data_IF_740934135054
#
_entry.id   IF_740934135054
#
_cell.length_a   1.000
_cell.length_b   1.000
_cell.length_c   1.000
_cell.angle_alpha   90.00
_cell.angle_beta   90.00
_cell.angle_gamma   90.00
#
_symmetry.space_group_name_H-M   'P 1'
#
loop_
_entity.id
_entity.type
_entity.pdbx_description
1 polymer ?
#
# COMPACT_ATOMS: atom_id res chain seq x y z
N UNK A 1 16.38 33.24 -19.28
CA UNK A 1 16.46 32.58 -18.04
C UNK A 1 15.31 32.07 -18.45
N UNK A 2 15.27 30.50 -18.78
CA UNK A 2 13.84 30.07 -19.62
C UNK A 2 13.26 29.15 -18.27
N UNK A 3 12.21 28.61 -19.02
CA UNK A 3 11.11 27.65 -17.98
C UNK A 3 11.98 26.50 -17.16
N UNK A 4 12.91 25.97 -17.98
CA UNK A 4 13.85 24.93 -17.47
C UNK A 4 14.59 25.18 -16.19
N UNK A 5 15.02 26.07 -15.72
CA UNK A 5 15.14 26.77 -14.42
C UNK A 5 14.20 27.09 -13.30
N UNK A 6 13.20 27.23 -13.65
CA UNK A 6 11.97 27.55 -12.55
C UNK A 6 11.64 25.61 -11.94
N UNK A 7 11.35 24.70 -13.30
CA UNK A 7 11.05 23.43 -13.38
C UNK A 7 12.49 22.69 -12.66
N UNK A 8 14.01 22.85 -12.55
CA UNK A 8 14.57 22.32 -11.78
C UNK A 8 14.66 23.44 -10.61
N UNK A 9 13.95 24.34 -10.37
CA UNK A 9 13.85 25.03 -8.72
C UNK A 9 12.83 24.63 -8.35
N UNK A 10 11.67 23.82 -9.18
CA UNK A 10 10.22 23.11 -8.12
C UNK A 10 10.58 21.78 -7.49
N UNK A 11 11.47 21.41 -9.18
CA UNK A 11 11.85 20.00 -8.49
C UNK A 11 12.90 19.91 -7.19
N UNK A 12 13.52 20.42 -7.33
CA UNK A 12 14.87 21.17 -6.03
C UNK A 12 13.91 21.20 -4.54
N UNK A 13 13.00 22.09 -4.70
CA UNK A 13 12.02 22.25 -3.46
C UNK A 13 11.35 21.15 -3.02
N UNK A 14 10.80 20.57 -4.08
CA UNK A 14 10.24 19.16 -3.86
C UNK A 14 11.04 17.87 -3.18
N UNK A 15 11.94 17.96 -3.83
CA UNK A 15 13.06 17.16 -2.95
C UNK A 15 13.64 17.80 -1.47
N UNK A 16 13.62 18.68 -1.78
CA UNK A 16 13.92 19.31 -0.59
C UNK A 16 12.70 19.41 0.50
N UNK A 17 11.68 19.49 -0.02
CA UNK A 17 10.24 19.38 0.95
C UNK A 17 10.04 17.80 1.67
N UNK A 18 10.48 16.67 0.92
CA UNK A 18 9.91 15.72 0.59
C UNK A 18 11.46 15.17 1.93
N UNK A 19 13.01 16.07 1.66
CA UNK A 19 13.56 15.29 2.74
C UNK A 19 13.82 15.96 4.03
N UNK A 20 13.36 17.36 3.99
CA UNK A 20 12.87 18.37 5.17
C UNK A 20 12.03 17.49 6.18
N UNK A 21 10.75 17.24 5.58
CA UNK A 21 9.71 16.09 6.48
C UNK A 21 10.37 15.08 6.65
N UNK A 22 11.11 14.37 6.26
CA UNK A 22 11.54 13.27 6.38
C UNK A 22 12.70 13.28 7.79
N UNK A 23 13.61 14.25 7.76
CA UNK A 23 14.48 15.10 8.60
C UNK A 23 14.27 15.25 9.78
N UNK A 24 12.55 16.11 9.93
CA UNK A 24 12.11 16.36 10.72
C UNK A 24 11.57 15.23 11.91
N UNK A 25 10.91 14.20 11.05
CA UNK A 25 10.72 13.09 11.97
C UNK A 25 11.49 12.15 12.32
N UNK A 26 13.09 12.19 11.60
CA UNK A 26 13.87 11.43 12.31
C UNK A 26 14.29 12.23 13.37
N UNK A 27 14.53 13.32 13.71
CA UNK A 27 14.88 14.04 14.61
C UNK A 27 13.69 13.85 15.93
N UNK A 28 12.51 13.83 15.16
CA UNK A 28 11.81 13.46 16.01
C UNK A 28 11.45 11.87 16.76
N UNK A 29 12.59 11.33 16.40
CA UNK A 29 12.80 9.42 17.14
C UNK A 29 11.82 8.61 16.70
N UNK A 30 10.78 9.27 15.47
CA UNK A 30 9.81 8.55 15.13
C UNK A 30 10.01 7.62 14.08
N UNK A 31 11.42 7.33 13.42
CA UNK A 31 11.64 6.28 12.65
C UNK A 31 12.98 6.08 12.74
N UNK A 32 13.86 4.65 12.73
CA UNK A 32 14.60 4.54 12.90
C UNK A 32 15.55 4.90 11.95
N UNK A 33 16.72 5.02 11.38
CA UNK A 33 18.13 4.89 10.02
C UNK A 33 18.16 4.01 9.07
N UNK A 34 17.48 2.83 9.28
CA UNK A 34 17.75 1.91 8.32
C UNK A 34 16.67 2.28 7.02
N UNK A 35 15.91 3.05 6.95
CA UNK A 35 15.12 3.76 5.56
C UNK A 35 15.89 4.38 4.92
N UNK A 36 17.27 4.45 4.85
CA UNK A 36 17.38 5.78 4.47
C UNK A 36 18.39 5.17 2.81
N UNK A 37 17.84 4.19 2.16
CA UNK A 37 18.64 4.12 0.96
C UNK A 37 17.67 3.75 -0.32
N UNK A 38 17.12 4.85 -0.82
CA UNK A 38 16.49 4.74 -1.70
C UNK A 38 16.71 6.44 -2.71
N UNK A 39 17.18 7.24 -1.72
CA UNK A 39 17.13 8.89 -2.44
C UNK A 39 18.71 9.13 -2.20
N UNK A 40 19.82 8.56 -2.41
CA UNK A 40 20.59 9.71 -2.89
C UNK A 40 21.84 8.70 -3.67
N UNK A 41 21.26 9.20 -4.79
CA UNK A 41 22.53 9.08 -6.42
C UNK A 41 23.48 10.34 -6.27
N UNK A 42 24.73 10.61 -5.82
CA UNK A 42 25.10 11.78 -6.65
C UNK A 42 25.14 11.19 -8.04
N UNK A 43 25.42 12.53 -8.25
CA UNK A 43 25.64 13.35 -9.61
C UNK A 43 27.29 12.48 -9.90
N UNK A 44 27.56 11.97 -10.64
CA UNK A 44 28.72 11.72 -11.54
C UNK A 44 28.64 11.99 -13.03
N UNK A 45 29.39 12.78 -13.16
CA UNK A 45 29.66 13.14 -14.84
C UNK A 45 31.00 12.25 -15.28
N UNK A 46 30.06 11.21 -15.88
CA UNK A 46 31.25 10.03 -16.43
C UNK A 46 31.51 10.22 -18.08
N UNK A 47 32.32 10.46 -18.23
CA UNK A 47 32.93 10.72 -19.48
C UNK A 47 32.92 9.93 -20.26
N UNK A 48 32.46 9.57 -21.77
CA UNK A 48 32.40 8.54 -22.64
C UNK A 48 33.61 7.54 -22.48
N UNK A 49 33.72 6.36 -22.71
CA UNK A 49 34.88 5.54 -23.28
C UNK A 49 34.31 3.81 -23.03
N UNK A 50 34.39 3.26 -24.12
CA UNK A 50 33.24 2.02 -24.83
C UNK A 50 34.48 1.33 -24.41
N UNK A 51 34.21 -0.06 -24.10
CA UNK A 51 34.38 -1.55 -25.19
C UNK A 51 33.15 -2.57 -24.63
N UNK A 52 33.03 -3.34 -25.75
CA UNK A 52 32.82 -4.54 -25.97
C UNK A 52 31.85 -5.38 -24.65
N UNK A 53 31.08 -6.10 -25.54
CA UNK A 53 30.17 -7.12 -24.90
C UNK A 53 30.64 -8.34 -25.43
N UNK A 54 30.73 -9.50 -24.98
CA UNK A 54 30.54 -11.02 -24.73
C UNK A 54 29.80 -11.64 -24.14
N UNK A 55 28.83 -12.03 -24.50
CA UNK A 55 27.83 -12.97 -23.58
C UNK A 55 28.49 -14.21 -24.27
N UNK A 56 28.43 -15.86 -23.41
CA UNK A 56 27.70 -16.71 -23.80
C UNK A 56 27.00 -17.64 -22.46
N UNK A 57 26.17 -17.83 -22.84
CA UNK A 57 25.30 -18.85 -21.19
C UNK A 57 25.79 -20.12 -20.84
N UNK A 58 26.05 -20.46 -19.62
CA UNK A 58 26.14 -22.19 -19.04
C UNK A 58 24.49 -22.32 -18.58
N UNK A 59 24.08 -23.37 -19.00
CA UNK A 59 23.02 -24.30 -18.46
C UNK A 59 23.44 -25.21 -17.15
N UNK A 60 22.64 -25.47 -15.90
CA UNK A 60 22.60 -27.06 -15.63
C UNK A 60 21.75 -27.11 -15.04
N UNK A 61 20.97 -27.62 -14.78
CA UNK A 61 19.86 -28.51 -14.43
C UNK A 61 19.99 -30.18 -13.77
N UNK A 62 19.57 -30.28 -12.55
CA UNK A 62 19.57 -31.74 -12.49
C UNK A 62 18.96 -31.49 -10.63
N UNK A 63 17.95 -31.67 -10.19
CA UNK A 63 17.16 -33.02 -9.33
C UNK A 63 18.25 -34.03 -8.42
N UNK A 64 17.50 -34.17 -7.12
CA UNK A 64 16.63 -34.66 -6.83
C UNK A 64 16.54 -35.50 -5.68
N UNK A 65 15.35 -35.38 -4.85
CA UNK A 65 15.14 -37.13 -3.92
C UNK A 65 15.52 -36.89 -2.40
N UNK A 66 15.10 -37.65 -1.48
CA UNK A 66 13.93 -38.34 -1.04
C UNK A 66 13.82 -38.39 0.33
N UNK A 67 12.13 -39.27 0.69
CA UNK A 67 12.02 -39.70 2.06
C UNK A 67 10.92 -39.22 3.32
N UNK A 68 9.66 -38.99 2.89
CA UNK A 68 9.20 -40.46 3.27
C UNK A 68 9.23 -41.11 4.62
N UNK A 69 8.82 -41.07 5.95
CA UNK A 69 7.41 -41.30 6.07
C UNK A 69 7.03 -41.08 7.76
N UNK A 70 5.44 -41.26 7.57
CA UNK A 70 4.73 -41.30 8.99
C UNK A 70 4.03 -42.26 9.08
N UNK A 71 3.22 -42.55 9.96
CA UNK A 71 2.82 -42.51 11.50
C UNK A 71 2.61 -43.59 12.57
N UNK A 72 2.87 -43.75 13.70
CA UNK A 72 1.89 -44.96 13.94
C UNK A 72 0.92 -44.15 15.73
N UNK A 73 0.08 -44.39 15.70
CA UNK A 73 -0.77 -44.42 17.39
C UNK A 73 -1.41 -45.86 17.35
N UNK A 74 -1.80 -46.29 18.41
CA UNK A 74 -2.84 -46.69 19.10
C UNK A 74 -3.36 -46.56 20.30
N UNK A 75 -4.59 -46.83 20.08
CA UNK A 75 -5.20 -47.44 21.62
C UNK A 75 -5.42 -47.04 22.89
N UNK A 76 -7.07 -46.48 23.54
CA UNK A 76 -7.33 -46.64 24.47
C UNK A 76 -7.95 -47.56 24.91
N UNK A 77 -8.07 -48.31 26.23
CA UNK A 77 -9.08 -48.86 26.18
C UNK A 77 -10.04 -48.44 27.46
N UNK A 78 -11.18 -48.30 27.88
CA UNK A 78 -12.40 -48.09 28.77
C UNK A 78 -12.23 -49.07 30.39
N UNK A 79 -12.78 -48.58 31.36
CA UNK A 79 -14.48 -49.18 32.33
C UNK A 79 -13.83 -48.81 33.61
N UNK A 80 -15.02 -48.27 34.25
CA UNK A 80 -15.91 -48.22 35.45
C UNK A 80 -14.85 -47.82 36.83
N UNK A 81 -15.77 -46.87 37.70
CA UNK A 81 -16.59 -47.37 38.83
C UNK A 81 -16.54 -47.75 39.99
N UNK A 82 -16.90 -47.48 41.22
CA UNK A 82 -17.34 -47.20 42.74
C UNK A 82 -16.45 -46.56 43.30
N UNK A 83 -17.19 -45.26 43.88
CA UNK A 83 -17.82 -45.39 45.21
C UNK A 83 -17.48 -44.71 46.45
N UNK A 84 -17.15 -44.33 47.03
CA UNK A 84 -17.22 -44.12 48.52
C UNK A 84 -17.65 -43.17 49.53
N UNK A 85 -18.75 -43.04 49.80
CA UNK A 85 -19.33 -42.16 51.02
C UNK A 85 -18.86 -41.90 52.59
N UNK A 86 -18.43 -40.69 53.22
CA UNK A 86 -18.63 -40.25 54.53
C UNK A 86 -18.64 -38.75 54.54
N UNK A 87 -19.89 -38.13 54.93
CA UNK A 87 -20.22 -37.79 56.02
C UNK A 87 -19.94 -36.67 57.23
N UNK A 88 -20.26 -35.42 56.55
CA UNK A 88 -20.55 -35.10 57.99
C UNK A 88 -19.86 -33.72 57.82
N UNK A 89 -20.21 -32.07 58.49
CA UNK A 89 -19.63 -30.90 58.35
C UNK A 89 -19.30 -30.29 59.77
N UNK A 90 -18.39 -29.70 60.34
CA UNK A 90 -19.58 -27.93 60.19
C UNK A 90 -18.56 -26.98 59.29
N UNK A 91 -19.06 -25.90 59.42
CA UNK A 91 -18.64 -24.71 58.89
C UNK A 91 -17.78 -24.19 59.95
N UNK A 92 -16.51 -22.95 59.62
CA UNK A 92 -17.07 -21.77 59.88
C UNK A 92 -16.46 -20.61 58.21
N UNK A 93 -17.73 -19.68 59.02
CA UNK A 93 -17.23 -18.44 57.80
C UNK A 93 -15.76 -17.89 57.78
N UNK A 94 -15.42 -17.35 56.30
CA UNK A 94 -14.60 -16.84 56.13
C UNK A 94 -14.83 -16.31 54.54
N UNK A 95 -14.83 -14.75 55.06
CA UNK A 95 -14.64 -14.21 53.79
C UNK A 95 -14.57 -14.70 52.52
N UNK A 96 -15.91 -14.19 51.75
CA UNK A 96 -16.15 -13.92 50.05
C UNK A 96 -14.98 -13.12 49.44
N UNK A 97 -13.76 -13.64 49.35
CA UNK A 97 -12.78 -12.89 48.70
C UNK A 97 -13.39 -13.14 47.28
N UNK A 98 -14.11 -12.40 46.91
CA UNK A 98 -14.63 -12.00 45.22
C UNK A 98 -13.44 -11.59 44.83
N UNK A 99 -12.41 -12.80 44.30
CA UNK A 99 -11.40 -13.30 43.14
C UNK A 99 -12.35 -12.32 41.71
N UNK A 100 -12.25 -11.10 41.58
CA UNK A 100 -12.70 -10.05 40.57
C UNK A 100 -11.20 -10.84 39.90
N UNK A 101 -11.42 -11.89 38.95
CA UNK A 101 -10.93 -12.49 38.23
C UNK A 101 -11.03 -11.11 36.95
N UNK A 102 -10.22 -10.56 37.23
CA UNK A 102 -9.97 -9.11 35.99
C UNK A 102 -9.06 -9.99 34.76
N UNK A 103 -10.07 -10.98 34.03
CA UNK A 103 -9.30 -12.03 32.72
C UNK A 103 -9.39 -9.86 32.00
N UNK A 104 -8.17 -10.07 32.45
CA UNK A 104 -7.44 -9.15 31.52
C UNK A 104 -7.58 -9.73 30.01
N UNK A 105 -8.76 -9.31 29.41
CA UNK A 105 -8.95 -9.90 28.06
C UNK A 105 -7.53 -9.09 27.14
N UNK A 106 -7.10 -9.77 26.71
CA UNK A 106 -5.59 -9.56 25.97
C UNK A 106 -6.29 -9.30 24.95
N UNK A 107 -6.34 -7.91 24.55
CA UNK A 107 -7.45 -7.17 23.33
C UNK A 107 -6.48 -7.26 22.39
N UNK A 108 -7.53 -8.31 21.83
CA UNK A 108 -6.86 -8.79 20.52
C UNK A 108 -6.51 -7.91 19.50
N UNK A 109 -5.53 -8.21 18.64
CA UNK A 109 -5.19 -6.82 17.52
C UNK A 109 -6.40 -6.64 16.54
N UNK A 110 -6.67 -5.49 16.01
CA UNK A 110 -7.92 -5.53 15.14
C UNK A 110 -7.50 -4.36 14.26
N UNK A 111 -7.60 -4.00 13.08
CA UNK A 111 -7.79 -3.23 12.25
C UNK A 111 -8.71 -2.59 11.75
N UNK A 112 -8.56 -0.71 11.64
CA UNK A 112 -9.95 0.01 11.28
C UNK A 112 -9.49 0.64 10.46
N UNK A 113 -10.03 0.80 9.56
CA UNK A 113 -9.56 2.08 8.38
C UNK A 113 -9.79 3.74 8.40
N UNK A 114 -8.92 4.18 8.83
CA UNK A 114 -9.15 5.61 8.99
C UNK A 114 -10.07 6.64 8.46
N UNK A 115 -10.18 7.74 8.49
CA UNK A 115 -11.61 8.32 7.88
C UNK A 115 -10.89 8.90 6.58
N UNK A 116 -9.80 8.80 6.46
CA UNK A 116 -8.60 10.13 5.38
C UNK A 116 -7.79 8.52 4.65
N UNK A 117 -8.19 7.51 4.78
CA UNK A 117 -7.88 6.01 3.88
C UNK A 117 -9.13 5.58 3.44
N UNK A 118 -10.09 6.02 3.94
CA UNK A 118 -11.46 5.64 3.39
C UNK A 118 -12.25 6.48 2.40
N UNK A 119 -11.83 7.80 3.06
CA UNK A 119 -11.65 9.21 1.73
C UNK A 119 -10.94 8.65 0.35
N UNK A 120 -9.28 8.46 0.84
CA UNK A 120 -9.07 8.57 -0.35
C UNK A 120 -9.30 7.46 -1.32
N UNK A 121 -9.32 6.42 -0.84
CA UNK A 121 -10.12 5.13 -1.66
C UNK A 121 -11.25 5.47 -1.91
N UNK A 122 -12.13 5.86 -1.68
CA UNK A 122 -13.60 6.74 -1.97
C UNK A 122 -13.33 7.20 -3.90
N UNK A 123 -11.99 8.11 -3.22
CA UNK A 123 -11.78 9.37 -4.75
C UNK A 123 -10.81 8.10 -5.66
N UNK A 124 -9.44 7.34 -5.25
CA UNK A 124 -8.81 6.88 -5.85
C UNK A 124 -9.06 5.74 -6.66
N UNK A 125 -9.64 5.01 -6.31
CA UNK A 125 -10.65 3.61 -6.62
C UNK A 125 -11.38 3.80 -7.94
N UNK A 126 -12.13 4.80 -7.98
CA UNK A 126 -13.03 4.75 -9.49
C UNK A 126 -12.43 5.84 -10.27
N UNK A 127 -11.42 6.65 -9.95
CA UNK A 127 -10.49 7.55 -11.06
C UNK A 127 -9.12 6.76 -11.48
N UNK A 128 -8.72 5.22 -10.69
CA UNK A 128 -7.78 4.80 -11.18
C UNK A 128 -8.34 3.55 -12.19
N UNK A 129 -9.69 3.25 -11.83
CA UNK A 129 -10.29 1.75 -12.90
C UNK A 129 -10.40 2.77 -13.79
N UNK A 130 -11.09 4.47 -13.87
CA UNK A 130 -11.46 5.17 -15.21
C UNK A 130 -9.82 4.87 -15.94
N UNK A 131 -8.81 5.51 -15.50
CA UNK A 131 -7.91 5.86 -16.42
C UNK A 131 -7.15 4.44 -16.25
N UNK A 132 -7.19 3.19 -16.19
CA UNK A 132 -6.74 2.11 -16.37
C UNK A 132 -7.61 1.76 -17.81
N UNK A 133 -8.99 1.68 -17.45
CA UNK A 133 -9.87 1.66 -18.93
C UNK A 133 -9.70 2.46 -19.89
N UNK A 134 -8.82 3.97 -19.65
CA UNK A 134 -8.55 4.78 -20.81
C UNK A 134 -7.38 3.85 -21.69
N UNK A 135 -6.10 3.73 -20.64
CA UNK A 135 -5.22 3.71 -21.26
C UNK A 135 -4.58 2.37 -21.62
N UNK A 136 -5.56 0.91 -21.27
CA UNK A 136 -5.67 -0.50 -21.69
C UNK A 136 -6.69 -0.06 -23.08
N UNK A 137 -7.74 0.83 -23.50
CA UNK A 137 -8.89 1.09 -24.43
C UNK A 137 -8.30 1.42 -25.64
N UNK A 138 -6.83 2.16 -25.49
CA UNK A 138 -6.66 2.58 -26.78
C UNK A 138 -6.17 1.63 -27.89
N UNK A 139 -6.51 2.58 -29.11
CA UNK A 139 -6.93 3.87 -29.54
C UNK A 139 -8.26 4.13 -29.24
N UNK A 140 -9.11 2.89 -29.39
CA UNK A 140 -10.48 3.41 -29.22
C UNK A 140 -10.89 4.50 -27.92
N UNK A 141 -10.46 4.64 -27.25
CA UNK A 141 -10.99 5.67 -26.05
C UNK A 141 -10.43 6.80 -26.36
N UNK A 142 -9.07 7.26 -27.07
CA UNK A 142 -8.61 8.63 -27.60
C UNK A 142 -9.60 8.87 -28.39
N UNK A 143 -9.18 10.55 -28.41
CA UNK A 143 -9.58 11.20 -29.24
C UNK A 143 -9.69 10.78 -30.98
N UNK A 144 -11.26 10.23 -31.53
CA UNK A 144 -11.42 10.07 -32.84
C UNK A 144 -11.73 8.98 -32.48
N UNK A 145 -11.69 8.25 -31.50
CA UNK A 145 -12.05 6.74 -31.00
C UNK A 145 -13.41 6.64 -30.76
N UNK A 146 -13.98 4.76 -30.86
CA UNK A 146 -15.17 5.55 -30.84
C UNK A 146 -15.79 5.20 -29.21
N UNK A 147 -14.81 4.73 -28.49
CA UNK A 147 -15.03 5.03 -27.38
C UNK A 147 -15.01 6.06 -26.38
N UNK A 148 -14.77 6.59 -27.18
CA UNK A 148 -14.25 8.18 -26.38
C UNK A 148 -15.24 8.83 -25.65
N UNK A 149 -16.09 9.60 -26.24
CA UNK A 149 -17.42 9.98 -25.83
C UNK A 149 -18.71 9.29 -25.35
N UNK A 150 -18.70 9.16 -24.12
CA UNK A 150 -18.83 10.55 -23.72
C UNK A 150 -17.74 10.41 -22.43
N UNK A 151 -17.41 9.24 -22.07
CA UNK A 151 -16.86 8.96 -20.69
C UNK A 151 -14.86 9.86 -20.74
N UNK A 152 -14.71 9.88 -22.05
CA UNK A 152 -13.19 10.02 -22.04
C UNK A 152 -12.89 10.98 -22.50
N UNK A 153 -13.90 11.67 -22.63
CA UNK A 153 -13.74 13.14 -23.46
C UNK A 153 -12.82 13.97 -22.57
N UNK A 154 -12.61 14.21 -21.27
CA UNK A 154 -11.38 14.86 -20.69
C UNK A 154 -9.81 14.24 -21.06
N UNK A 155 -9.78 13.40 -21.59
CA UNK A 155 -8.63 13.04 -21.86
C UNK A 155 -8.22 13.36 -22.96
N UNK A 156 -9.04 14.08 -23.83
CA UNK A 156 -8.23 15.07 -25.35
C UNK A 156 -7.24 15.54 -24.80
N UNK A 157 -8.24 16.70 -23.64
CA UNK A 157 -7.21 18.04 -22.71
C UNK A 157 -5.88 17.31 -21.96
N UNK A 158 -6.63 16.17 -21.53
CA UNK A 158 -5.05 15.68 -20.48
C UNK A 158 -3.81 15.41 -21.34
N UNK A 159 -4.28 14.65 -22.29
CA UNK A 159 -3.65 14.29 -23.29
C UNK A 159 -2.89 15.33 -24.41
N UNK A 160 -3.03 16.14 -23.86
CA UNK A 160 -2.32 17.78 -24.74
C UNK A 160 -1.56 18.52 -23.34
N UNK A 161 -2.30 18.23 -22.35
CA UNK A 161 -1.28 19.05 -21.29
C UNK A 161 0.25 17.36 -21.37
N UNK A 162 0.06 16.33 -21.09
CA UNK A 162 0.51 15.46 -20.82
C UNK A 162 0.68 14.06 -22.45
N UNK A 163 1.49 14.33 -23.20
CA UNK A 163 1.81 13.69 -24.21
C UNK A 163 2.01 12.33 -23.85
N UNK A 164 2.30 11.90 -22.49
CA UNK A 164 2.42 10.15 -22.16
C UNK A 164 0.61 10.12 -22.36
N UNK A 165 -0.35 10.73 -22.41
CA UNK A 165 -2.00 9.89 -22.25
C UNK A 165 -2.32 10.61 -23.67
N UNK A 166 -1.60 10.98 -24.35
CA UNK A 166 -1.83 11.43 -25.44
C UNK A 166 -1.11 10.59 -27.00
N UNK A 167 -1.25 11.06 -28.12
CA UNK A 167 -0.61 10.79 -29.68
C UNK A 167 0.38 10.33 -30.02
N UNK A 168 1.65 11.46 -28.84
CA UNK A 168 2.49 11.79 -29.55
C UNK A 168 3.46 9.71 -29.30
N UNK A 169 2.69 9.70 -27.51
CA UNK A 169 3.51 8.55 -26.74
C UNK A 169 2.65 7.23 -27.62
N UNK A 170 1.55 7.20 -27.67
CA UNK A 170 0.83 6.12 -28.81
C UNK A 170 1.68 6.08 -30.14
N UNK A 171 1.94 6.77 -30.87
CA UNK A 171 2.44 6.92 -32.33
C UNK A 171 4.05 6.45 -31.84
N UNK A 172 4.96 7.03 -31.31
CA UNK A 172 5.84 6.66 -30.97
C UNK A 172 6.13 5.33 -30.40
N UNK A 173 5.15 4.37 -30.10
CA UNK A 173 5.11 2.74 -29.36
C UNK A 173 5.56 2.88 -27.87
N UNK A 174 5.48 4.17 -26.94
CA UNK A 174 6.13 4.16 -25.60
C UNK A 174 5.37 3.02 -25.08
N UNK A 175 6.03 2.63 -24.23
CA UNK A 175 5.41 1.33 -23.46
C UNK A 175 5.38 1.90 -22.02
N UNK A 176 5.43 2.85 -21.73
CA UNK A 176 5.42 3.40 -20.10
C UNK A 176 4.53 3.53 -20.15
N UNK A 177 3.51 4.18 -20.71
CA UNK A 177 1.52 4.92 -20.26
C UNK A 177 1.01 3.26 -19.97
N UNK A 178 1.38 2.46 -20.86
CA UNK A 178 0.99 0.76 -20.98
C UNK A 178 0.98 0.41 -19.84
N UNK A 179 2.29 0.35 -19.29
CA UNK A 179 2.78 -0.61 -17.79
C UNK A 179 2.17 0.01 -16.73
N UNK A 180 2.06 1.61 -16.66
CA UNK A 180 1.48 2.34 -15.72
C UNK A 180 -0.43 2.08 -15.76
N UNK A 181 -1.22 1.95 -16.89
CA UNK A 181 -2.41 1.36 -16.75
C UNK A 181 -1.86 0.21 -16.41
N UNK A 182 -1.35 -1.12 -16.89
CA UNK A 182 -1.58 -2.43 -16.23
C UNK A 182 -1.38 -2.62 -14.54
N UNK A 183 -0.38 -1.91 -14.09
CA UNK A 183 -0.04 -1.73 -12.59
C UNK A 183 -1.25 -1.24 -11.86
N UNK A 184 -1.93 0.15 -12.67
CA UNK A 184 -2.99 0.70 -12.23
C UNK A 184 -4.56 -1.25 -11.99
N UNK A 185 -4.68 -1.51 -12.96
CA UNK A 185 -5.48 -2.92 -12.81
C UNK A 185 -5.07 -3.96 -11.70
N UNK A 186 -3.92 -4.19 -11.58
CA UNK A 186 -3.30 -4.94 -10.26
C UNK A 186 -3.63 -4.35 -8.87
N UNK A 187 -3.21 -2.81 -9.14
CA UNK A 187 -3.53 -1.95 -7.88
C UNK A 187 -5.01 -1.91 -7.47
N UNK A 188 -6.18 -2.12 -8.33
CA UNK A 188 -7.25 -1.82 -8.26
C UNK A 188 -7.78 -3.12 -7.54
N UNK A 189 -7.38 -3.80 -8.37
CA UNK A 189 -7.64 -5.75 -7.64
C UNK A 189 -7.52 -5.29 -6.33
N UNK A 190 -5.97 -5.24 -5.56
CA UNK A 190 -5.90 -5.39 -4.87
C UNK A 190 -7.26 -4.68 -3.77
N UNK A 191 -6.97 -2.82 -3.83
CA UNK A 191 -7.88 -2.30 -3.50
C UNK A 191 -9.49 -2.60 -3.32
N UNK A 192 -9.57 -3.33 -3.99
CA UNK A 192 -11.37 -3.70 -4.08
C UNK A 192 -11.18 -5.06 -2.79
N UNK A 193 -9.84 -5.95 -3.43
CA UNK A 193 -9.78 -7.42 -2.02
C UNK A 193 -10.16 -6.56 -0.37
N UNK A 194 -9.43 -5.47 -0.21
CA UNK A 194 -8.92 -4.46 1.16
C UNK A 194 -10.14 -4.23 1.37
N UNK A 195 -11.23 -3.45 0.41
CA UNK A 195 -12.34 -3.04 0.79
C UNK A 195 -13.00 -3.69 1.24
N UNK A 196 -13.49 -4.90 0.37
CA UNK A 196 -13.98 -6.29 0.38
C UNK A 196 -13.77 -6.61 1.65
N UNK A 197 -12.68 -6.90 1.93
CA UNK A 197 -12.95 -7.03 3.66
C UNK A 197 -12.97 -6.58 4.44
N UNK A 198 -12.51 -5.53 4.79
CA UNK A 198 -13.29 -4.25 5.29
C UNK A 198 -14.85 -3.72 5.28
N UNK A 199 -15.56 -4.20 4.42
CA UNK A 199 -17.32 -3.93 4.38
C UNK A 199 -17.90 -5.12 4.83
N UNK A 200 -17.19 -6.55 4.47
CA UNK A 200 -18.10 -7.78 4.37
C UNK A 200 -17.55 -8.39 6.23
N UNK A 201 -16.34 -8.21 6.60
CA UNK A 201 -15.70 -8.65 7.69
C UNK A 201 -15.64 -7.72 8.61
N UNK A 202 -15.83 -6.59 9.14
CA UNK A 202 -15.75 -5.89 10.07
C UNK A 202 -17.03 -5.64 10.85
N UNK A 203 -16.42 -6.03 12.02
CA UNK A 203 -17.73 -6.02 13.64
C UNK A 203 -17.34 -5.09 13.91
N UNK A 204 -18.79 -4.49 14.90
CA UNK A 204 -18.64 -2.82 15.88
C UNK A 204 -17.65 -3.67 16.60
N UNK A 205 -16.31 -2.21 16.71
CA UNK A 205 -15.47 -2.64 17.83
C UNK A 205 -15.88 -2.12 18.88
N UNK A 206 -15.79 -2.51 20.04
CA UNK A 206 -16.76 -2.27 21.14
C UNK A 206 -16.27 -1.33 21.93
N UNK A 207 -17.62 -0.60 22.21
CA UNK A 207 -17.39 0.90 22.28
C UNK A 207 -17.19 1.16 23.89
N UNK A 208 -16.09 1.53 23.53
CA UNK A 208 -15.44 2.24 24.78
C UNK A 208 -15.59 3.85 25.06
N UNK A 209 -16.98 3.75 25.77
CA UNK A 209 -17.20 5.16 26.69
C UNK A 209 -18.51 5.83 26.03
N UNK A 210 -19.34 6.15 26.81
CA UNK A 210 -20.95 6.47 26.46
C UNK A 210 -20.53 8.27 25.75
N UNK A 211 -20.91 8.15 24.77
CA UNK A 211 -20.33 9.73 23.87
C UNK A 211 -20.03 10.06 22.23
N UNK A 212 -19.46 9.25 21.64
CA UNK A 212 -18.92 8.88 20.49
C UNK A 212 -19.70 8.44 19.16
N UNK A 213 -20.61 9.12 18.62
CA UNK A 213 -21.67 8.37 17.82
C UNK A 213 -21.11 8.06 16.47
N UNK A 214 -19.45 7.08 16.24
CA UNK A 214 -19.86 6.11 15.09
C UNK A 214 -19.50 4.70 15.74
N UNK A 215 -20.03 4.05 15.93
CA UNK A 215 -19.56 2.59 16.03
C UNK A 215 -18.21 2.25 14.92
N UNK A 216 -16.80 2.49 15.45
CA UNK A 216 -15.55 2.02 14.56
C UNK A 216 -16.15 0.77 13.85
N UNK A 217 -15.70 -0.08 12.71
CA UNK A 217 -16.12 -1.38 12.13
C UNK A 217 -14.68 -1.68 12.14
N UNK A 218 -14.33 -2.59 12.75
CA UNK A 218 -12.91 -3.10 12.86
C UNK A 218 -12.99 -4.78 12.32
N UNK A 219 -11.85 -5.01 11.51
CA UNK A 219 -11.63 -6.45 10.99
C UNK A 219 -10.43 -7.13 12.08
N UNK A 220 -10.44 -8.18 12.46
CA UNK A 220 -9.73 -8.65 13.22
C UNK A 220 -9.21 -10.27 13.08
N UNK A 221 -8.20 -10.61 13.64
CA UNK A 221 -7.37 -12.10 13.22
C UNK A 221 -6.97 -11.96 11.59
N UNK A 222 -6.94 -13.19 11.29
CA UNK A 222 -5.88 -13.89 9.71
C UNK A 222 -6.82 -12.23 8.65
N UNK A 223 -8.18 -12.04 9.04
CA UNK A 223 -8.78 -11.65 7.29
C UNK A 223 -8.44 -10.27 7.76
N UNK A 224 -7.72 -9.55 9.19
CA UNK A 224 -7.95 -8.39 9.22
C UNK A 224 -6.33 -8.34 8.68
N UNK A 225 -5.55 -8.64 9.30
CA UNK A 225 -3.83 -9.12 8.74
C UNK A 225 -3.51 -8.71 7.35
N UNK A 226 -4.09 -10.21 6.53
CA UNK A 226 -3.88 -10.47 5.36
C UNK A 226 -4.34 -8.76 4.26
N UNK A 227 -5.70 -8.00 4.93
CA UNK A 227 -6.07 -6.90 4.19
C UNK A 227 -5.30 -6.04 4.15
N UNK A 228 -4.90 -5.65 5.71
CA UNK A 228 -3.73 -4.47 6.18
C UNK A 228 -2.80 -4.87 5.25
N UNK A 229 -2.51 -5.94 4.61
CA UNK A 229 -0.63 -6.28 3.54
C UNK A 229 -1.15 -6.14 2.48
N UNK A 230 -2.35 -6.23 2.21
CA UNK A 230 -2.81 -6.17 0.82
C UNK A 230 -2.93 -4.74 0.40
N UNK A 231 -3.54 -4.23 1.03
CA UNK A 231 -3.77 -2.90 1.38
C UNK A 231 -2.28 -2.25 1.50
N UNK A 232 -1.55 -2.18 2.17
CA UNK A 232 -0.07 -1.59 2.25
C UNK A 232 1.02 -1.63 1.09
N UNK A 233 0.64 -3.23 0.49
CA UNK A 233 1.59 -3.19 -1.05
C UNK A 233 0.74 -3.05 -1.75
N UNK A 234 -0.45 -2.57 -2.17
CA UNK A 234 -0.79 -1.84 -3.03
C UNK A 234 -0.64 -0.25 -2.92
N UNK A 235 -0.61 0.50 -1.58
CA UNK A 235 -0.09 1.74 -1.50
C UNK A 235 1.43 2.03 -1.66
N UNK A 236 2.45 0.89 -1.44
CA UNK A 236 3.69 1.36 -1.79
C UNK A 236 3.97 1.08 -3.37
N UNK A 237 3.07 0.07 -4.11
CA UNK A 237 3.40 -0.04 -5.64
C UNK A 237 2.62 1.55 -6.51
N UNK A 238 1.34 2.07 -5.90
CA UNK A 238 1.12 3.40 -6.37
C UNK A 238 2.60 4.50 -6.11
N UNK A 239 2.58 4.34 -4.63
CA UNK A 239 3.87 5.22 -4.67
C UNK A 239 5.29 5.54 -5.76
N UNK A 240 5.63 4.15 -5.97
CA UNK A 240 6.98 3.48 -6.60
C UNK A 240 6.18 3.69 -8.12
N UNK A 241 5.59 3.26 -8.64
CA UNK A 241 4.92 3.63 -9.57
C UNK A 241 4.67 5.57 -10.25
N UNK A 242 4.10 5.85 -9.25
CA UNK A 242 3.87 7.79 -9.00
C UNK A 242 5.17 8.50 -9.20
N UNK A 243 6.15 7.90 -8.43
CA UNK A 243 7.43 8.49 -8.25
C UNK A 243 8.75 8.09 -9.68
N UNK A 244 8.18 6.96 -10.23
CA UNK A 244 9.27 6.70 -11.39
C UNK A 244 7.97 7.22 -12.63
N UNK A 245 6.95 8.07 -12.94
CA UNK A 245 6.56 8.38 -13.40
C UNK A 245 6.82 9.90 -13.55
N UNK A 246 7.24 10.48 -12.15
CA UNK A 246 7.78 12.14 -12.34
C UNK A 246 9.26 11.80 -12.29
N UNK A 247 10.26 10.72 -12.51
CA UNK A 247 11.33 10.46 -12.40
C UNK A 247 11.91 10.30 -14.22
N UNK A 248 10.93 9.53 -14.59
CA UNK A 248 10.53 9.72 -15.82
C UNK A 248 10.70 10.56 -16.78
N UNK A 249 9.68 11.77 -16.61
CA UNK A 249 9.55 13.22 -17.12
C UNK A 249 10.63 13.94 -17.02
N UNK A 250 11.50 14.00 -16.10
CA UNK A 250 13.02 14.41 -15.31
C UNK A 250 14.04 13.70 -16.48
N UNK A 251 14.15 12.32 -16.02
CA UNK A 251 15.22 12.30 -16.56
C UNK A 251 15.37 11.91 -18.16
N UNK A 252 13.91 12.18 -19.09
CA UNK A 252 14.00 12.72 -20.26
C UNK A 252 13.54 14.14 -20.84
N UNK A 253 13.84 15.11 -19.91
CA UNK A 253 14.15 16.10 -19.89
C UNK A 253 12.45 17.39 -20.16
N UNK A 254 12.24 16.43 -19.45
CA UNK A 254 10.42 17.05 -19.57
C UNK A 254 10.24 16.66 -20.76
N UNK A 255 10.01 15.72 -21.63
CA UNK A 255 9.63 15.42 -23.13
C UNK A 255 8.14 15.00 -23.42
N UNK A 256 7.71 15.42 -22.14
CA UNK A 256 6.18 15.13 -22.48
C UNK A 256 5.14 15.85 -21.42
N UNK A 257 5.82 17.05 -20.54
CA UNK A 257 4.91 17.72 -20.35
C UNK A 257 5.74 19.41 -20.51
N UNK A 258 7.33 19.46 -20.87
CA UNK A 258 8.12 20.84 -21.08
C UNK A 258 7.78 21.91 -21.89
N UNK A 259 6.29 21.46 -22.60
CA UNK A 259 5.42 22.30 -23.35
C UNK A 259 4.32 23.34 -22.96
N UNK A 260 4.23 22.64 -21.81
CA UNK A 260 2.78 23.62 -20.78
C UNK A 260 3.54 25.03 -20.44
N UNK A 261 2.38 26.20 -20.55
CA UNK A 261 2.44 26.58 -19.25
C UNK A 261 2.35 26.63 -18.52
N UNK A 262 3.20 27.26 -17.30
CA UNK A 262 3.38 27.04 -15.73
C UNK A 262 1.81 27.11 -14.84
N UNK A 263 0.85 27.38 -15.38
CA UNK A 263 -0.43 27.39 -15.24
C UNK A 263 -0.96 26.24 -15.26
N UNK A 264 -1.05 25.53 -16.47
CA UNK A 264 -1.69 24.20 -17.14
C UNK A 264 -0.67 23.51 -16.44
N UNK A 265 0.50 23.64 -16.31
CA UNK A 265 1.45 22.08 -15.38
C UNK A 265 1.22 22.08 -14.03
N UNK A 266 1.07 23.32 -13.66
CA UNK A 266 0.74 23.34 -11.98
C UNK A 266 -0.49 22.75 -12.00
N UNK A 267 -1.85 23.10 -12.36
CA UNK A 267 -2.78 22.56 -11.98
C UNK A 267 -3.56 21.31 -12.79
N UNK A 268 -2.85 21.27 -13.89
CA UNK A 268 -3.12 19.58 -14.84
C UNK A 268 -2.37 18.65 -14.55
N UNK A 269 -0.95 18.96 -13.99
CA UNK A 269 0.06 17.90 -14.29
C UNK A 269 0.79 17.89 -12.69
N UNK A 270 1.27 18.90 -11.68
CA UNK A 270 1.35 18.68 -10.49
C UNK A 270 0.81 18.13 -9.28
N UNK A 271 -0.44 19.41 -9.44
CA UNK A 271 -1.30 19.14 -8.32
C UNK A 271 -2.13 17.44 -7.99
N UNK A 272 -2.95 17.15 -9.33
CA UNK A 272 -3.10 16.05 -9.56
C UNK A 272 -1.95 14.76 -9.54
N UNK A 273 -1.15 14.55 -9.80
CA UNK A 273 -0.17 13.63 -9.93
C UNK A 273 0.81 13.62 -8.32
N UNK A 274 1.13 15.01 -7.76
CA UNK A 274 1.28 15.24 -6.00
C UNK A 274 0.44 14.59 -5.35
N UNK A 275 -0.96 15.17 -5.01
CA UNK A 275 -2.51 13.75 -4.48
C UNK A 275 -1.88 12.67 -4.85
N UNK A 276 -1.58 11.78 -5.30
CA UNK A 276 -1.36 10.58 -5.35
C UNK A 276 0.29 9.75 -4.46
N UNK A 277 0.87 10.98 -4.39
CA UNK A 277 2.15 11.05 -4.12
C UNK A 277 1.76 10.99 -2.46
N UNK A 278 0.53 11.98 -2.26
CA UNK A 278 0.54 12.55 -0.39
C UNK A 278 -0.45 11.21 -0.13
N UNK A 279 -1.16 10.97 -0.82
CA UNK A 279 -2.65 9.85 -0.81
C UNK A 279 -2.10 8.48 -0.37
N UNK A 280 -1.36 8.02 -0.88
CA UNK A 280 -0.39 6.88 -0.89
C UNK A 280 0.67 6.22 0.05
N UNK A 281 1.75 7.86 0.34
CA UNK A 281 2.17 8.28 1.60
C UNK A 281 1.35 8.04 2.74
N UNK A 282 -0.01 8.46 3.12
CA UNK A 282 -0.71 8.39 4.14
C UNK A 282 -1.24 6.95 4.52
N UNK A 283 -1.41 6.28 3.37
CA UNK A 283 -1.88 4.88 3.72
C UNK A 283 -0.95 4.12 3.96
N UNK A 284 0.41 4.19 3.70
CA UNK A 284 1.46 3.62 3.64
C UNK A 284 1.76 3.30 5.72
N UNK A 285 2.07 4.65 5.52
CA UNK A 285 2.02 5.21 7.63
C UNK A 285 0.70 4.61 7.90
N UNK A 286 -0.42 4.90 7.92
CA UNK A 286 -2.04 4.54 8.32
C UNK A 286 -2.05 2.47 8.40
N UNK A 287 -1.46 2.22 7.11
CA UNK A 287 -1.47 0.58 7.10
C UNK A 287 -0.40 0.07 7.74
N UNK A 288 1.00 0.40 7.87
CA UNK A 288 1.94 0.31 8.24
C UNK A 288 2.59 0.65 9.93
N UNK A 289 1.28 1.19 10.69
CA UNK A 289 1.33 1.37 11.63
C UNK A 289 0.59 0.40 12.24
N UNK A 290 -0.78 -0.43 11.63
CA UNK A 290 -1.10 -1.25 12.08
C UNK A 290 -0.54 -2.52 11.69
N UNK A 291 0.50 -2.36 10.81
CA UNK A 291 1.07 -3.95 10.93
C UNK A 291 2.27 -4.02 11.59
N UNK A 292 3.03 -2.74 12.25
CA UNK A 292 3.91 -2.54 13.57
C UNK A 292 3.00 -3.03 15.04
N UNK A 293 1.88 -2.22 15.15
CA UNK A 293 0.94 -3.22 16.24
C UNK A 293 1.12 -4.50 16.68
N UNK A 294 0.59 -4.63 15.30
CA UNK A 294 0.15 -6.43 15.38
C UNK A 294 1.37 -7.34 15.49
N UNK A 295 2.52 -6.53 15.31
CA UNK A 295 3.76 -7.32 15.64
C UNK A 295 4.17 -6.90 17.09
N UNK A 296 4.21 -6.03 17.61
CA UNK A 296 4.56 -5.80 18.91
C UNK A 296 3.26 -6.48 19.69
N UNK A 297 1.79 -6.89 19.52
CA UNK A 297 1.18 -7.25 20.24
C UNK A 297 1.55 -9.06 20.63
N UNK A 298 1.88 -9.48 19.32
CA UNK A 298 2.41 -10.47 19.39
C UNK A 298 3.62 -10.89 19.73
N UNK A 299 4.52 -9.96 20.22
CA UNK A 299 5.94 -10.03 20.88
C UNK A 299 5.32 -10.35 22.26
N UNK A 300 4.50 -9.27 22.80
CA UNK A 300 4.48 -9.07 24.46
C UNK A 300 3.27 -10.46 24.73
N UNK A 301 2.69 -11.62 23.75
CA UNK A 301 2.16 -12.61 23.93
C UNK A 301 3.22 -13.37 24.45
N UNK A 302 4.33 -13.38 23.96
CA UNK A 302 5.21 -14.66 24.15
C UNK A 302 6.38 -14.40 25.49
N UNK A 303 6.17 -13.21 26.22
CA UNK A 303 6.97 -12.70 27.24
C UNK A 303 6.41 -13.34 28.79
N UNK A 304 5.23 -13.63 28.64
CA UNK A 304 4.07 -14.00 30.09
C UNK A 304 4.21 -15.31 30.10
#
# INVERSE_FOLDING_TARGET
MGPTFALEGASHCFFKLVTIDFDLQTRRGLVSSASLLIVAAPVATAIHTNPSFTVRPVTRSSSSRAGSAAPETPATPTRKRTSSSRKSAPLPSTTTTTTTTTTTTTSGWSHAPDAATLFWLGVSLPLVIWDTAYVLGRPHTMEHGWLHWPLWAPYKLYGQVDHVYGWKAFHARSGFTAAQGALNAVETVMYLAYAWVCLTKAVDAAAGGEGSRRRRRAVTGRAGARAVLVGFSAAVMTLSKTLLYWLNEYYSGFDNIGHNDLVSLIFLWIIPNGAWLVGSTWMIYSLGGDILRAIETASHVKGE
#
